data_IF_269253125212
#
_entry.id   IF_269253125212
#
_cell.length_a   1.000
_cell.length_b   1.000
_cell.length_c   1.000
_cell.angle_alpha   90.00
_cell.angle_beta   90.00
_cell.angle_gamma   90.00
#
_symmetry.space_group_name_H-M   'P 1'
#
loop_
_entity.id
_entity.type
_entity.pdbx_description
1 polymer ?
#
# COMPACT_ATOMS: atom_id res chain seq x y z
N UNK A 1 -48.54 -2.51 -0.38
CA UNK A 1 -47.98 -3.36 -1.48
C UNK A 1 -47.55 -2.08 -2.72
N UNK A 2 -46.34 -1.65 -2.46
CA UNK A 2 -45.34 -1.11 -3.90
C UNK A 2 -45.24 -2.30 -4.36
N UNK A 3 -45.01 -2.45 -5.79
CA UNK A 3 -44.21 -3.48 -6.61
C UNK A 3 -43.39 -2.97 -7.31
N UNK A 4 -41.98 -3.80 -7.29
CA UNK A 4 -40.88 -3.71 -8.23
C UNK A 4 -40.92 -3.46 -9.00
N UNK A 5 -40.24 -2.89 -10.08
CA UNK A 5 -40.36 -2.56 -11.85
C UNK A 5 -38.49 -2.83 -11.91
N UNK A 6 -38.03 -4.29 -12.45
CA UNK A 6 -36.88 -4.13 -12.98
C UNK A 6 -36.14 -3.61 -14.43
N UNK A 7 -35.19 -3.14 -13.34
CA UNK A 7 -34.13 -2.52 -15.10
C UNK A 7 -33.49 -3.36 -15.79
N UNK A 8 -33.79 -3.23 -17.03
CA UNK A 8 -33.52 -4.35 -18.11
C UNK A 8 -32.48 -3.88 -18.71
N UNK A 9 -30.93 -4.83 -18.73
CA UNK A 9 -29.99 -4.16 -19.31
C UNK A 9 -29.89 -4.30 -20.91
N UNK A 10 -30.19 -2.82 -21.55
CA UNK A 10 -30.06 -2.69 -23.06
C UNK A 10 -30.22 -1.32 -23.27
N UNK A 11 -28.97 -0.59 -23.57
CA UNK A 11 -29.02 0.60 -23.89
C UNK A 11 -27.77 1.72 -23.38
N UNK A 12 -26.93 1.14 -24.02
CA UNK A 12 -25.43 1.79 -24.25
C UNK A 12 -24.74 1.13 -25.11
N UNK A 13 -25.28 1.35 -26.36
CA UNK A 13 -24.29 1.04 -27.55
C UNK A 13 -24.78 1.89 -29.07
N UNK A 14 -24.67 3.45 -28.85
CA UNK A 14 -24.70 3.85 -29.85
C UNK A 14 -24.24 5.82 -29.62
N UNK A 15 -22.68 5.86 -29.97
CA UNK A 15 -22.47 7.12 -30.21
C UNK A 15 -21.29 7.29 -31.32
N UNK A 16 -20.90 6.91 -31.73
CA UNK A 16 -20.06 7.18 -33.11
C UNK A 16 -20.82 7.07 -34.10
N UNK A 17 -20.75 8.29 -35.03
CA UNK A 17 -19.58 9.10 -36.01
C UNK A 17 -20.26 10.34 -36.57
N UNK A 18 -19.37 11.01 -36.57
CA UNK A 18 -19.36 12.23 -37.47
C UNK A 18 -19.03 13.41 -37.14
N UNK A 19 -17.86 13.69 -36.88
CA UNK A 19 -16.91 15.00 -37.08
C UNK A 19 -15.48 14.57 -37.77
N UNK A 20 -15.14 14.88 -38.72
CA UNK A 20 -14.73 16.21 -39.03
C UNK A 20 -13.11 16.65 -38.74
N UNK A 21 -12.78 16.67 -39.93
CA UNK A 21 -11.19 17.04 -40.26
C UNK A 21 -10.55 18.31 -39.25
N UNK A 22 -9.94 18.33 -38.08
CA UNK A 22 -9.09 19.33 -37.67
C UNK A 22 -8.26 18.37 -37.12
N UNK A 23 -6.65 18.39 -37.02
CA UNK A 23 -5.68 17.93 -37.13
C UNK A 23 -5.47 18.57 -35.26
N UNK A 24 -5.32 17.53 -35.13
CA UNK A 24 -5.29 17.55 -33.02
C UNK A 24 -3.62 16.65 -33.37
N UNK A 25 -2.68 17.85 -33.85
CA UNK A 25 -1.17 16.90 -33.22
C UNK A 25 -1.34 17.33 -31.67
N UNK A 26 -1.96 16.67 -30.61
CA UNK A 26 -1.78 16.88 -29.67
C UNK A 26 -0.82 15.84 -29.28
N UNK A 27 0.89 16.02 -29.45
CA UNK A 27 1.56 15.26 -28.57
C UNK A 27 0.87 15.44 -27.55
N UNK A 28 0.87 14.74 -26.39
CA UNK A 28 0.47 14.73 -25.42
C UNK A 28 1.78 14.61 -24.53
N UNK A 29 2.33 16.08 -24.14
CA UNK A 29 3.08 16.13 -23.40
C UNK A 29 3.73 15.76 -22.73
N UNK A 30 4.41 14.70 -22.73
CA UNK A 30 5.14 14.13 -21.83
C UNK A 30 5.21 15.20 -20.53
N UNK A 31 4.74 14.45 -18.98
CA UNK A 31 5.20 15.48 -17.61
C UNK A 31 5.90 15.19 -17.57
N UNK A 32 6.49 16.79 -17.24
CA UNK A 32 7.82 17.01 -17.08
C UNK A 32 8.80 16.33 -16.31
N UNK A 33 9.80 15.66 -16.61
CA UNK A 33 10.70 14.81 -16.03
C UNK A 33 11.42 15.13 -14.64
N UNK A 34 11.04 15.07 -13.10
CA UNK A 34 11.80 15.41 -12.12
C UNK A 34 13.25 14.58 -12.06
N UNK A 35 14.04 15.62 -11.40
CA UNK A 35 15.33 15.05 -11.24
C UNK A 35 15.26 13.65 -10.83
N UNK A 36 16.58 12.81 -11.42
CA UNK A 36 16.60 11.57 -10.93
C UNK A 36 17.33 10.98 -9.58
N UNK A 37 16.84 10.43 -8.87
CA UNK A 37 17.32 9.35 -7.99
C UNK A 37 17.81 7.89 -7.99
N UNK A 38 18.45 7.48 -6.90
CA UNK A 38 18.18 5.94 -6.39
C UNK A 38 17.28 5.59 -5.69
N UNK A 39 16.13 6.65 -5.07
CA UNK A 39 14.60 6.82 -4.68
C UNK A 39 13.81 6.93 -4.73
N UNK A 40 12.79 7.01 -4.74
CA UNK A 40 11.40 7.91 -4.51
C UNK A 40 11.87 9.14 -3.43
N UNK A 41 11.47 9.59 -4.11
CA UNK A 41 11.31 11.47 -3.69
C UNK A 41 9.79 12.50 -3.63
N UNK A 42 10.39 13.89 -2.90
CA UNK A 42 9.37 14.27 -3.15
C UNK A 42 9.72 15.99 -4.12
N UNK A 43 8.57 16.11 -5.19
CA UNK A 43 9.11 17.05 -5.96
C UNK A 43 8.03 18.17 -6.41
N UNK A 44 8.25 18.78 -7.68
CA UNK A 44 7.15 20.43 -7.92
C UNK A 44 7.08 19.39 -9.19
N UNK A 45 5.68 19.31 -9.53
CA UNK A 45 5.65 19.00 -10.82
C UNK A 45 4.20 20.23 -11.12
N UNK A 46 4.43 20.96 -11.82
CA UNK A 46 3.46 21.98 -12.62
C UNK A 46 2.38 22.65 -11.25
N UNK A 47 3.39 23.29 -10.21
CA UNK A 47 2.79 24.19 -9.23
C UNK A 47 2.12 22.81 -8.06
N UNK A 48 2.48 21.33 -8.17
CA UNK A 48 2.38 20.27 -7.02
C UNK A 48 2.90 19.17 -6.50
N UNK A 49 3.03 19.39 -5.85
CA UNK A 49 4.16 18.09 -4.87
C UNK A 49 3.71 16.69 -4.99
N UNK A 50 4.11 16.11 -5.38
CA UNK A 50 3.99 14.77 -5.55
C UNK A 50 5.45 13.98 -5.62
N UNK A 51 5.18 12.15 -5.46
CA UNK A 51 5.83 12.00 -5.45
C UNK A 51 6.86 11.75 -7.22
N UNK A 52 7.90 11.52 -6.75
CA UNK A 52 8.86 11.39 -7.78
C UNK A 52 9.54 9.96 -7.87
N UNK A 53 9.34 9.12 -9.30
CA UNK A 53 10.04 7.65 -9.04
C UNK A 53 11.36 7.80 -9.21
N UNK A 54 12.26 7.00 -9.18
CA UNK A 54 13.91 7.30 -9.29
C UNK A 54 14.06 7.45 -10.48
N UNK A 55 13.22 7.13 -11.26
CA UNK A 55 13.56 7.64 -13.35
C UNK A 55 13.21 9.11 -12.82
N UNK A 56 12.51 9.75 -11.77
CA UNK A 56 12.08 11.15 -12.22
C UNK A 56 10.60 11.26 -12.70
N UNK A 57 10.03 10.69 -12.94
CA UNK A 57 8.85 10.44 -13.22
C UNK A 57 7.56 10.54 -12.18
N UNK A 58 6.91 11.43 -12.56
CA UNK A 58 5.51 12.23 -11.17
C UNK A 58 5.06 10.92 -10.72
N UNK A 59 4.70 10.53 -9.37
CA UNK A 59 3.94 9.01 -8.89
C UNK A 59 3.11 9.88 -7.81
N UNK A 60 1.38 9.44 -8.42
CA UNK A 60 0.90 9.43 -7.55
C UNK A 60 0.21 8.31 -7.02
N UNK A 61 0.56 8.01 -5.54
CA UNK A 61 0.49 6.21 -4.77
C UNK A 61 -1.06 6.72 -4.55
N UNK A 62 -1.50 5.42 -5.26
CA UNK A 62 -2.75 4.79 -5.04
C UNK A 62 -2.90 3.43 -4.43
N UNK A 63 -2.84 3.89 -3.25
CA UNK A 63 -2.30 2.16 -2.35
C UNK A 63 -3.85 1.23 -1.92
N UNK A 64 -3.30 0.05 -1.62
CA UNK A 64 -4.08 -0.56 -0.74
C UNK A 64 -3.52 -0.82 1.08
N UNK A 65 -4.46 -1.18 1.55
CA UNK A 65 -4.10 -1.46 3.21
C UNK A 65 -4.63 -2.63 3.60
N UNK A 66 -3.91 -3.23 4.88
CA UNK A 66 -4.22 -4.59 5.07
C UNK A 66 -4.79 -6.02 4.16
N UNK A 67 -3.17 -6.26 3.56
CA UNK A 67 -2.76 -7.38 2.49
C UNK A 67 -2.13 -8.41 3.12
N UNK A 68 -3.24 -9.28 4.14
CA UNK A 68 -2.11 -10.14 4.73
C UNK A 68 -3.16 -11.18 4.29
N UNK A 69 -2.30 -12.92 4.47
CA UNK A 69 -2.90 -14.20 4.29
C UNK A 69 -3.99 -14.77 5.33
N UNK A 70 -3.93 -14.22 6.34
CA UNK A 70 -4.20 -14.97 8.15
C UNK A 70 -5.69 -15.31 7.56
N UNK A 71 -6.32 -14.67 7.19
CA UNK A 71 -7.56 -14.92 6.81
C UNK A 71 -8.52 -16.33 6.10
N UNK A 72 -7.31 -16.72 4.94
CA UNK A 72 -7.20 -17.64 4.53
C UNK A 72 -6.81 -19.24 5.05
N UNK A 73 -5.57 -18.64 6.09
CA UNK A 73 -5.51 -19.69 7.32
C UNK A 73 -6.45 -20.00 8.54
N UNK A 74 -7.28 -19.50 8.07
CA UNK A 74 -8.42 -20.24 8.96
C UNK A 74 -8.94 -21.58 8.99
N UNK A 75 -9.32 -22.53 9.67
CA UNK A 75 -10.40 -23.35 9.44
C UNK A 75 -10.93 -23.89 8.28
N UNK A 76 -11.72 -22.45 8.18
CA UNK A 76 -12.85 -22.93 7.17
C UNK A 76 -12.27 -22.36 5.43
N UNK A 77 -11.14 -21.56 5.45
CA UNK A 77 -10.35 -21.62 4.40
C UNK A 77 -9.36 -22.19 4.05
N UNK A 78 -8.68 -22.77 4.75
CA UNK A 78 -7.43 -23.37 4.92
C UNK A 78 -6.80 -24.51 3.81
N UNK A 79 -8.32 -24.99 3.20
CA UNK A 79 -8.47 -26.02 1.86
C UNK A 79 -8.10 -24.85 0.67
N UNK A 80 -8.90 -23.97 1.05
CA UNK A 80 -8.00 -23.09 -0.28
C UNK A 80 -6.40 -22.40 -0.48
N UNK A 81 -6.63 -21.82 0.61
CA UNK A 81 -4.94 -21.69 1.03
C UNK A 81 -4.05 -22.82 0.27
N UNK A 82 -4.53 -24.44 0.48
CA UNK A 82 -3.24 -25.58 0.32
C UNK A 82 -3.65 -25.65 -0.92
N UNK A 83 -5.10 -25.91 -1.86
CA UNK A 83 -5.50 -26.50 -2.60
C UNK A 83 -5.13 -25.49 -3.68
N UNK A 84 -5.36 -23.88 -3.62
CA UNK A 84 -4.73 -23.01 -4.72
C UNK A 84 -3.16 -22.62 -4.52
N UNK A 85 -3.03 -22.25 -3.52
CA UNK A 85 -1.46 -21.60 -3.76
C UNK A 85 -0.33 -22.67 -3.22
N UNK A 86 -1.14 -23.65 -2.81
CA UNK A 86 0.29 -24.72 -2.50
C UNK A 86 0.48 -24.04 -0.94
N UNK A 87 0.06 -23.69 -0.35
CA UNK A 87 0.61 -22.88 1.39
C UNK A 87 1.52 -21.66 1.00
N UNK A 88 1.47 -21.35 -0.27
CA UNK A 88 2.85 -20.71 -0.36
C UNK A 88 3.00 -18.84 -0.60
N UNK A 89 3.34 -18.17 0.28
CA UNK A 89 3.02 -16.45 0.45
C UNK A 89 2.88 -16.11 -0.78
N UNK A 90 4.42 -16.63 -1.43
CA UNK A 90 5.00 -16.10 -3.04
C UNK A 90 4.03 -16.45 -3.92
N UNK A 91 3.47 -17.61 -3.92
CA UNK A 91 2.50 -18.41 -4.89
C UNK A 91 1.16 -16.90 -4.64
N UNK A 92 0.90 -17.15 -3.68
CA UNK A 92 -0.11 -15.85 -3.21
C UNK A 92 -0.06 -14.41 -3.63
N UNK A 93 0.63 -14.02 -3.59
CA UNK A 93 1.31 -12.42 -3.61
C UNK A 93 1.44 -12.15 -5.45
N UNK A 94 2.28 -13.33 -6.22
CA UNK A 94 2.50 -13.38 -7.59
C UNK A 94 1.32 -13.42 -8.20
N UNK A 95 0.52 -14.28 -8.07
CA UNK A 95 -0.74 -15.28 -8.43
C UNK A 95 -1.65 -14.30 -8.49
N UNK A 96 -1.86 -13.39 -6.83
CA UNK A 96 -3.33 -12.84 -7.17
C UNK A 96 -3.46 -11.29 -6.48
N UNK A 97 -2.35 -11.02 -5.44
CA UNK A 97 -2.35 -9.93 -4.82
C UNK A 97 -1.81 -9.05 -6.06
N UNK A 98 -0.73 -9.22 -6.32
CA UNK A 98 -0.36 -7.91 -7.24
C UNK A 98 -0.86 -7.99 -8.39
N UNK A 99 -1.53 -8.95 -9.25
CA UNK A 99 -2.04 -8.78 -10.77
C UNK A 99 -3.60 -8.32 -10.10
N UNK A 100 -4.16 -8.53 -8.89
CA UNK A 100 -5.29 -8.14 -8.84
C UNK A 100 -5.53 -6.36 -8.18
N UNK A 101 -4.43 -5.95 -7.44
CA UNK A 101 -4.33 -4.61 -7.17
C UNK A 101 -3.98 -4.40 -8.37
N UNK A 102 -3.25 -4.22 -9.32
CA UNK A 102 -2.99 -3.29 -10.85
C UNK A 102 -4.26 -3.42 -11.53
N UNK A 103 -5.00 -4.87 -12.01
CA UNK A 103 -6.17 -4.93 -12.36
C UNK A 103 -7.20 -3.69 -11.49
N UNK A 104 -7.18 -3.55 -10.70
CA UNK A 104 -8.37 -2.49 -9.90
C UNK A 104 -7.44 -1.39 -9.57
N UNK A 105 -6.46 -0.74 -10.61
CA UNK A 105 -5.82 0.16 -10.79
C UNK A 105 -4.99 1.42 -9.31
N UNK A 106 -4.81 0.14 -8.62
CA UNK A 106 -3.38 0.24 -7.68
C UNK A 106 -2.34 0.11 -8.51
N UNK A 107 -1.37 1.58 -8.04
CA UNK A 107 0.23 1.21 -7.92
C UNK A 107 0.57 1.46 -7.41
N UNK A 108 0.79 1.07 -6.17
CA UNK A 108 1.25 0.96 -4.58
C UNK A 108 0.82 -0.06 -4.12
N UNK A 109 1.69 -0.51 -2.51
CA UNK A 109 1.07 -1.73 -1.60
C UNK A 109 1.40 -0.06 -0.23
N UNK A 110 0.68 -0.02 0.50
CA UNK A 110 -0.13 0.57 1.13
C UNK A 110 0.12 -0.16 2.56
N UNK A 111 -0.35 -0.10 4.33
CA UNK A 111 0.26 -0.62 5.40
C UNK A 111 -0.35 -2.37 4.93
N UNK A 112 0.48 -3.03 5.30
CA UNK A 112 0.25 -4.30 4.94
C UNK A 112 -0.56 -5.35 5.94
N UNK A 113 0.20 -4.72 7.25
CA UNK A 113 -0.27 -5.90 8.06
C UNK A 113 -1.83 -5.79 8.67
N UNK A 114 -2.71 -6.86 9.06
CA UNK A 114 -3.79 -7.22 9.15
C UNK A 114 -3.94 -7.05 10.72
N UNK A 115 -5.76 -6.57 11.06
CA UNK A 115 -5.88 -6.44 12.57
C UNK A 115 -5.89 -7.85 13.19
N UNK A 116 -5.27 -8.39 14.14
CA UNK A 116 -5.68 -9.65 14.43
C UNK A 116 -6.02 -9.89 15.49
N UNK A 117 -6.20 -8.92 16.37
CA UNK A 117 -6.80 -8.94 17.54
C UNK A 117 -7.31 -7.17 17.93
N UNK A 118 -8.66 -7.09 17.85
CA UNK A 118 -9.30 -5.99 18.64
C UNK A 118 -10.18 -6.00 20.09
N UNK A 119 -9.98 -5.68 20.84
CA UNK A 119 -10.38 -5.20 22.09
C UNK A 119 -10.07 -3.95 22.84
N UNK A 120 -10.79 -3.83 23.75
CA UNK A 120 -10.74 -2.17 24.29
C UNK A 120 -9.29 -1.87 25.03
N UNK A 121 -8.68 -2.71 25.08
CA UNK A 121 -7.36 -2.31 25.75
C UNK A 121 -5.97 -2.87 24.91
N UNK A 122 -6.35 -4.05 24.15
CA UNK A 122 -5.30 -4.75 23.25
C UNK A 122 -5.70 -4.59 21.99
N UNK A 123 -4.85 -4.19 20.86
CA UNK A 123 -5.44 -4.19 19.71
C UNK A 123 -3.90 -4.42 18.60
N UNK A 124 -4.33 -6.18 18.23
CA UNK A 124 -2.79 -6.83 17.63
C UNK A 124 -2.96 -6.61 16.05
N UNK A 125 -1.96 -6.46 15.27
CA UNK A 125 -1.25 -6.16 14.46
C UNK A 125 -0.95 -8.32 14.03
N UNK A 126 -0.67 -8.13 12.67
CA UNK A 126 0.02 -9.20 11.67
C UNK A 126 1.43 -8.70 11.89
N UNK A 127 2.25 -9.48 11.56
CA UNK A 127 3.88 -8.83 11.14
C UNK A 127 3.62 -8.04 10.10
N UNK A 128 4.57 -7.31 10.09
CA UNK A 128 5.01 -6.66 8.92
C UNK A 128 5.58 -7.67 7.47
N UNK A 129 5.38 -7.55 6.34
CA UNK A 129 5.52 -8.07 5.35
C UNK A 129 7.66 -7.75 5.26
N UNK A 130 8.05 -8.67 4.46
CA UNK A 130 9.71 -8.57 4.61
C UNK A 130 10.26 -7.96 3.27
N UNK A 131 11.50 -7.95 2.89
CA UNK A 131 11.78 -7.74 1.65
C UNK A 131 11.15 -9.20 0.54
N UNK A 132 11.69 -9.88 0.96
CA UNK A 132 11.03 -10.86 -0.32
C UNK A 132 9.12 -10.94 -0.63
N UNK A 133 8.15 -10.50 0.38
CA UNK A 133 6.86 -10.21 0.36
C UNK A 133 7.13 -9.09 -0.96
N UNK A 134 7.68 -8.00 -0.83
CA UNK A 134 7.79 -6.59 -1.71
C UNK A 134 8.74 -6.97 -2.99
N UNK A 135 9.74 -8.12 -2.81
CA UNK A 135 10.30 -8.37 -4.52
C UNK A 135 8.93 -9.49 -5.15
N UNK A 136 8.54 -9.97 -4.30
CA UNK A 136 7.43 -10.98 -5.01
C UNK A 136 6.45 -10.22 -5.98
N UNK A 137 5.77 -9.11 -5.10
CA UNK A 137 4.86 -8.25 -5.75
C UNK A 137 5.24 -7.50 -6.86
N UNK A 138 6.76 -6.99 -6.56
CA UNK A 138 7.06 -6.25 -7.62
C UNK A 138 6.20 -4.85 -7.71
N UNK A 139 5.44 -4.36 -6.61
CA UNK A 139 5.02 -3.12 -6.75
C UNK A 139 5.98 -1.42 -5.57
N UNK A 140 5.28 -0.53 -6.34
CA UNK A 140 5.99 0.28 -4.99
C UNK A 140 5.33 0.44 -3.84
N UNK A 141 5.96 0.55 -2.45
CA UNK A 141 5.44 0.41 -1.85
C UNK A 141 5.62 1.30 -0.40
N UNK A 142 4.65 1.27 0.44
CA UNK A 142 4.97 1.90 2.14
C UNK A 142 5.51 0.96 3.01
N UNK A 143 6.38 1.28 4.02
CA UNK A 143 6.69 0.00 5.16
C UNK A 143 6.30 0.52 6.32
N UNK A 144 5.94 -0.31 7.35
CA UNK A 144 5.61 0.39 8.39
C UNK A 144 7.08 0.03 9.38
N UNK A 145 7.49 1.21 10.18
CA UNK A 145 7.76 1.33 11.31
C UNK A 145 7.49 1.29 12.59
N UNK A 146 7.22 0.17 13.24
CA UNK A 146 6.76 0.63 14.38
C UNK A 146 7.19 0.93 15.88
N UNK A 147 7.91 2.30 15.61
CA UNK A 147 8.21 2.95 16.69
C UNK A 147 7.43 2.91 18.14
N UNK A 148 6.42 3.19 17.53
CA UNK A 148 5.39 4.02 18.17
C UNK A 148 3.85 2.48 18.04
N UNK A 149 4.00 2.00 19.27
CA UNK A 149 2.51 0.68 19.56
C UNK A 149 1.62 1.40 20.55
N UNK A 150 2.02 2.74 20.52
CA UNK A 150 0.88 3.64 21.47
C UNK A 150 -0.50 4.57 20.28
N UNK A 151 -1.08 3.39 19.83
CA UNK A 151 -2.35 4.11 18.72
C UNK A 151 -3.35 4.01 19.42
N UNK A 152 -4.69 4.77 18.73
CA UNK A 152 -5.65 4.76 19.50
C UNK A 152 -6.38 3.43 20.00
N UNK A 153 -6.30 1.96 19.73
CA UNK A 153 -6.83 1.03 19.62
C UNK A 153 -5.53 -0.16 20.65
N UNK A 154 -4.56 0.92 20.92
CA UNK A 154 -3.91 -0.05 22.01
C UNK A 154 -3.51 1.13 23.32
N UNK A 155 -4.92 0.86 23.71
CA UNK A 155 -4.59 1.82 25.25
C UNK A 155 -4.35 1.15 26.52
N UNK A 156 -3.74 -0.16 26.32
CA UNK A 156 -3.08 -0.97 27.43
C UNK A 156 -1.63 -0.15 27.50
N UNK A 157 -0.86 0.53 26.30
CA UNK A 157 0.39 0.79 26.53
C UNK A 157 1.20 2.27 26.94
N UNK A 158 1.66 2.65 28.15
CA UNK A 158 2.10 3.96 28.77
C UNK A 158 2.90 5.01 27.00
N UNK A 159 2.12 5.86 26.96
CA UNK A 159 3.26 6.58 26.27
C UNK A 159 4.66 6.77 26.73
N UNK A 160 5.47 5.96 25.78
CA UNK A 160 7.12 6.15 26.05
C UNK A 160 7.78 7.87 26.55
N UNK A 161 8.34 7.94 26.87
CA UNK A 161 9.20 9.41 27.06
C UNK A 161 10.11 9.53 25.66
N UNK A 162 9.55 10.03 25.01
CA UNK A 162 9.86 10.06 23.82
C UNK A 162 11.47 10.92 23.44
N UNK A 163 12.19 11.58 24.78
CA UNK A 163 13.22 12.41 24.75
C UNK A 163 13.94 11.94 25.47
N UNK A 164 13.74 10.39 25.86
CA UNK A 164 14.50 9.05 26.61
C UNK A 164 15.36 8.67 26.43
N UNK A 165 16.87 8.67 26.99
CA UNK A 165 17.16 8.10 25.77
C UNK A 165 17.61 6.41 25.31
N UNK A 166 16.55 5.60 26.18
CA UNK A 166 15.68 4.32 25.62
C UNK A 166 14.79 4.33 24.84
N UNK A 167 14.07 5.68 24.30
CA UNK A 167 13.38 5.51 23.05
C UNK A 167 14.63 5.89 22.29
N UNK A 168 15.41 6.89 22.15
CA UNK A 168 16.30 7.05 21.34
C UNK A 168 16.68 5.29 20.92
N UNK A 169 17.10 4.65 21.69
CA UNK A 169 17.68 3.15 21.64
C UNK A 169 16.81 2.10 20.82
N UNK A 170 15.61 2.38 21.28
CA UNK A 170 14.50 1.27 20.49
C UNK A 170 14.30 1.93 19.19
N UNK A 171 14.10 3.62 18.54
CA UNK A 171 14.67 3.87 17.00
C UNK A 171 15.34 3.50 16.79
N UNK A 172 16.73 3.26 16.96
CA UNK A 172 17.52 2.77 16.24
C UNK A 172 17.56 0.99 16.25
N UNK A 173 16.97 0.43 16.83
CA UNK A 173 16.42 -1.00 17.13
C UNK A 173 15.88 -1.21 15.51
N UNK A 174 14.53 -0.52 15.64
CA UNK A 174 13.84 -0.55 15.05
C UNK A 174 14.00 -0.23 13.23
N UNK A 175 15.13 1.05 13.38
CA UNK A 175 15.25 1.69 11.84
C UNK A 175 16.55 0.19 11.37
N UNK A 176 17.32 -0.45 12.58
CA UNK A 176 18.25 -1.09 12.01
C UNK A 176 17.68 -2.62 11.27
N UNK A 177 16.59 -3.14 12.11
CA UNK A 177 15.81 -4.22 11.69
C UNK A 177 15.28 -3.92 10.45
N UNK A 178 14.57 -3.12 10.40
CA UNK A 178 13.77 -2.77 9.46
C UNK A 178 14.52 -2.01 7.65
N UNK A 179 15.20 -0.77 8.22
CA UNK A 179 15.81 -0.04 6.85
C UNK A 179 16.92 -0.99 6.40
N UNK A 180 17.34 -1.62 6.95
CA UNK A 180 19.05 -2.28 6.78
C UNK A 180 18.55 -3.26 5.22
N UNK A 181 17.51 -3.80 5.95
CA UNK A 181 17.21 -4.72 4.72
C UNK A 181 16.33 -4.21 3.26
N UNK A 182 16.33 -2.79 3.61
CA UNK A 182 15.27 -1.96 2.44
C UNK A 182 15.51 -0.75 1.32
N UNK A 183 17.27 -0.68 2.44
CA UNK A 183 17.32 0.72 1.99
C UNK A 183 18.01 0.74 0.59
N UNK A 184 17.97 -0.09 0.11
CA UNK A 184 18.48 -0.15 -1.99
C UNK A 184 17.64 -0.53 -2.86
N UNK A 185 16.11 -0.56 -1.72
CA UNK A 185 15.22 -0.85 -3.12
C UNK A 185 14.42 0.69 -3.59
N UNK A 186 14.12 0.31 -4.65
CA UNK A 186 13.85 1.30 -5.92
C UNK A 186 12.45 1.36 -5.69
N UNK A 187 11.58 0.14 -5.32
CA UNK A 187 10.68 0.06 -4.80
C UNK A 187 9.80 1.10 -3.73
N UNK A 188 10.71 1.40 -2.84
CA UNK A 188 10.41 1.75 -1.33
C UNK A 188 10.33 2.90 -1.53
N UNK A 189 8.65 3.45 -1.21
CA UNK A 189 8.51 4.88 -1.70
C UNK A 189 8.73 5.95 0.10
N UNK A 190 8.64 5.41 0.97
CA UNK A 190 8.60 5.63 2.23
C UNK A 190 8.24 4.69 3.35
N UNK A 191 8.28 5.36 4.65
CA UNK A 191 7.82 4.34 5.58
C UNK A 191 6.51 5.44 6.73
N UNK A 192 5.83 4.19 7.30
CA UNK A 192 5.02 5.00 8.00
C UNK A 192 5.45 4.58 9.42
N UNK A 193 5.03 5.40 10.44
CA UNK A 193 5.48 5.31 12.19
C UNK A 193 4.82 4.53 12.96
N UNK A 194 3.06 5.02 13.18
CA UNK A 194 2.00 4.74 13.58
C UNK A 194 0.53 5.22 12.50
N UNK A 195 -0.34 4.24 13.08
CA UNK A 195 -1.45 4.09 12.75
C UNK A 195 -2.29 5.17 13.94
N UNK A 196 -2.90 6.34 13.64
CA UNK A 196 -3.86 7.30 14.65
C UNK A 196 -2.81 7.27 15.69
N UNK A 197 -2.07 8.15 16.05
CA UNK A 197 -1.74 8.17 17.07
C UNK A 197 -2.38 9.08 18.43
N UNK A 198 -2.48 8.86 19.41
CA UNK A 198 -3.50 9.42 20.31
C UNK A 198 -2.43 10.93 20.45
N UNK A 199 -2.31 11.45 19.89
CA UNK A 199 -1.96 12.72 20.70
C UNK A 199 -3.12 13.61 21.69
N UNK A 200 -2.78 13.76 22.72
CA UNK A 200 -3.45 13.71 24.00
C UNK A 200 -2.95 15.07 24.65
#
# INVERSE_FOLDING_TARGET
>A
MKGQKLYSRRGFNQLIVSAGLMGVAGIAQRPAFGTTSRYFTVQEFDGRHLFATPGGEPFFAISFNHIDSSAMRYPENIHLWQGRYGASEERWIKERVAPDLKAWGFNSIGWNQEVVLREPHYHWHSPNWTRDHYNWAGMPYFHNLAFLEAHRWKLGRKWPDVYSRDFEMWCDYVARENCAALADDANLIGYYFTDVPLLV
#
